data_IF_257503477234
#
_entry.id   IF_257503477234
#
_cell.length_a   1.000
_cell.length_b   1.000
_cell.length_c   1.000
_cell.angle_alpha   90.00
_cell.angle_beta   90.00
_cell.angle_gamma   90.00
#
_symmetry.space_group_name_H-M   'P 1'
#
loop_
_entity.id
_entity.type
_entity.pdbx_description
1 polymer ?
#
# COMPACT_ATOMS: atom_id res chain seq x y z
N UNK A 1 1.86 -6.93 -5.73
CA UNK A 1 0.72 -6.96 -4.91
C UNK A 1 0.77 -7.34 -3.45
N UNK A 2 0.68 -7.02 -2.67
CA UNK A 2 0.67 -7.79 -1.26
C UNK A 2 -0.79 -8.69 -0.99
N UNK A 3 -2.01 -8.26 -1.30
CA UNK A 3 -2.56 -8.81 -1.51
C UNK A 3 -2.74 -9.91 -2.31
N UNK A 4 -2.78 -10.14 -3.75
CA UNK A 4 -2.41 -11.40 -4.61
C UNK A 4 -1.39 -12.05 -4.35
N UNK A 5 0.04 -11.93 -3.98
CA UNK A 5 0.90 -12.12 -3.22
C UNK A 5 0.24 -13.41 -2.06
N UNK A 6 -0.65 -13.12 -1.50
CA UNK A 6 -1.33 -14.04 -0.62
C UNK A 6 -2.08 -14.92 -0.98
N UNK A 7 -2.83 -14.97 -1.58
CA UNK A 7 -3.78 -15.54 -2.88
C UNK A 7 -2.89 -16.62 -3.45
N UNK A 8 -1.68 -16.11 -4.30
CA UNK A 8 -0.62 -16.59 -4.85
C UNK A 8 -0.12 -17.85 -4.21
N UNK A 9 0.10 -17.81 -2.73
CA UNK A 9 0.92 -18.61 -1.21
C UNK A 9 2.12 -17.86 -1.46
N UNK A 10 2.54 -16.81 -2.09
CA UNK A 10 3.90 -16.09 -2.17
C UNK A 10 4.15 -15.02 -0.66
N UNK A 11 4.37 -15.14 0.16
CA UNK A 11 4.54 -14.31 1.42
C UNK A 11 5.92 -13.87 1.20
N UNK A 12 6.27 -12.68 1.05
CA UNK A 12 7.44 -12.27 1.62
C UNK A 12 7.73 -11.13 2.66
N UNK A 13 9.05 -10.84 3.23
CA UNK A 13 8.63 -9.30 3.74
C UNK A 13 8.32 -8.49 3.89
N UNK A 14 7.84 -8.10 2.34
CA UNK A 14 6.58 -7.04 2.02
C UNK A 14 5.49 -7.39 3.00
N UNK A 15 4.95 -8.26 2.08
CA UNK A 15 3.76 -9.13 2.91
C UNK A 15 3.84 -8.69 4.51
N UNK A 16 5.03 -9.53 5.33
CA UNK A 16 5.00 -9.66 6.07
C UNK A 16 4.87 -7.96 7.08
N UNK A 17 5.67 -6.78 6.91
CA UNK A 17 5.62 -5.67 6.63
C UNK A 17 4.65 -4.64 6.71
N UNK A 18 3.58 -5.40 5.64
CA UNK A 18 2.11 -4.47 5.58
C UNK A 18 1.20 -5.37 6.87
N UNK A 19 1.53 -6.40 7.18
CA UNK A 19 0.57 -7.00 8.16
C UNK A 19 0.81 -6.80 9.88
N UNK A 20 2.25 -6.00 9.93
CA UNK A 20 2.70 -6.17 10.88
C UNK A 20 1.64 -4.97 12.00
N UNK A 21 1.39 -4.15 11.25
CA UNK A 21 0.25 -3.19 11.71
C UNK A 21 -1.26 -4.03 12.26
N UNK A 22 -1.13 -5.18 11.83
CA UNK A 22 -2.60 -5.69 12.66
C UNK A 22 -2.26 -6.98 14.06
N UNK A 23 -3.13 -6.44 14.70
CA UNK A 23 -3.37 -7.08 16.18
C UNK A 23 -4.34 -8.66 15.56
N UNK A 24 -4.69 -9.52 16.73
CA UNK A 24 -5.99 -10.17 16.63
C UNK A 24 -6.85 -9.68 16.31
N UNK A 25 -7.80 -10.19 15.55
CA UNK A 25 -9.12 -9.81 15.33
C UNK A 25 -9.51 -9.55 13.91
N UNK A 26 -10.72 -8.94 13.32
CA UNK A 26 -11.23 -8.63 11.42
C UNK A 26 -11.02 -6.77 11.76
N UNK A 27 -10.35 -6.80 10.57
CA UNK A 27 -10.14 -5.87 9.94
C UNK A 27 -10.96 -5.23 8.90
N UNK A 28 -12.10 -4.94 8.65
CA UNK A 28 -12.62 -4.84 7.67
C UNK A 28 -12.27 -3.42 6.68
N UNK A 29 -12.59 -3.72 5.62
CA UNK A 29 -12.77 -2.54 4.95
C UNK A 29 -11.15 -2.15 4.25
N UNK A 30 -10.52 -3.09 4.34
CA UNK A 30 -8.62 -2.98 3.68
C UNK A 30 -8.61 -3.21 2.24
N UNK A 31 -7.24 -2.53 1.72
CA UNK A 31 -6.82 -2.79 1.00
C UNK A 31 -8.00 -2.47 -0.19
N UNK A 32 -8.68 -1.19 -0.32
CA UNK A 32 -9.96 -0.90 -0.65
C UNK A 32 -9.19 -0.56 -2.43
N UNK A 33 -10.09 -0.85 -3.51
CA UNK A 33 -10.10 -0.63 -4.99
C UNK A 33 -11.32 -0.60 -5.66
N UNK A 34 -11.23 0.62 -6.30
CA UNK A 34 -11.86 1.06 -7.57
C UNK A 34 -11.52 1.37 -8.73
N UNK A 35 -12.12 0.49 -9.52
CA UNK A 35 -12.00 0.69 -11.14
C UNK A 35 -12.87 0.84 -11.89
N UNK A 36 -12.85 1.88 -12.84
CA UNK A 36 -13.47 2.05 -14.04
C UNK A 36 -12.95 2.12 -15.14
N UNK A 37 -13.37 1.24 -16.24
CA UNK A 37 -12.66 1.50 -17.80
C UNK A 37 -13.70 2.66 -18.44
N UNK A 38 -12.54 3.81 -19.18
CA UNK A 38 -13.12 4.61 -19.57
C UNK A 38 -12.22 4.12 -21.24
N UNK A 39 -13.18 5.18 -22.39
CA UNK A 39 -12.68 5.04 -23.75
C UNK A 39 -11.34 4.50 -24.02
N UNK A 40 -10.13 5.32 -23.58
CA UNK A 40 -8.86 4.71 -23.67
C UNK A 40 -8.11 4.89 -22.80
N UNK A 41 -8.50 4.21 -21.30
CA UNK A 41 -7.55 4.75 -20.18
C UNK A 41 -8.47 3.70 -18.67
N UNK A 42 -8.00 3.33 -17.92
CA UNK A 42 -8.60 3.03 -16.81
C UNK A 42 -8.21 4.10 -15.43
N UNK A 43 -9.29 4.40 -14.81
CA UNK A 43 -9.40 5.12 -13.96
C UNK A 43 -9.48 4.05 -12.42
N UNK A 44 -8.72 4.33 -11.55
CA UNK A 44 -8.45 3.48 -11.10
C UNK A 44 -8.30 3.95 -9.69
N UNK A 45 -8.84 3.68 -8.36
CA UNK A 45 -8.71 4.90 -6.94
C UNK A 45 -8.76 3.46 -6.08
N UNK A 46 -7.34 3.84 -5.38
CA UNK A 46 -6.82 2.61 -4.33
C UNK A 46 -6.80 3.39 -2.38
N UNK A 47 -7.35 2.56 -1.57
CA UNK A 47 -6.89 2.67 -0.50
C UNK A 47 -5.28 2.64 0.02
N UNK A 48 -4.80 3.69 1.22
CA UNK A 48 -3.59 3.67 1.43
C UNK A 48 -2.87 2.84 1.09
N UNK A 49 -3.00 1.42 1.74
CA UNK A 49 -2.25 0.27 1.54
C UNK A 49 -2.02 -0.18 0.32
N UNK A 50 -2.25 0.47 -0.89
CA UNK A 50 -1.55 -0.05 -2.19
C UNK A 50 -0.68 1.61 -2.71
N UNK A 51 -0.25 2.46 -2.00
CA UNK A 51 0.20 3.79 -2.14
C UNK A 51 2.21 3.26 -2.61
N UNK A 52 2.68 2.44 -1.68
CA UNK A 52 3.93 2.51 -1.80
C UNK A 52 4.12 1.57 -2.80
N UNK A 53 3.06 0.32 -3.26
CA UNK A 53 3.00 -0.47 -4.30
C UNK A 53 3.17 0.54 -5.62
N UNK A 54 2.31 1.42 -5.84
CA UNK A 54 2.20 2.50 -6.97
C UNK A 54 2.70 2.95 -7.51
N UNK A 55 3.54 3.82 -6.10
CA UNK A 55 4.75 4.58 -6.66
C UNK A 55 5.86 3.97 -7.10
N UNK A 56 6.20 2.90 -6.16
CA UNK A 56 7.79 2.04 -6.61
C UNK A 56 6.95 1.42 -8.19
N UNK A 57 6.09 0.72 -8.42
CA UNK A 57 5.65 0.06 -9.65
C UNK A 57 5.58 1.33 -10.85
N UNK A 58 5.57 2.65 -10.86
CA UNK A 58 5.33 3.88 -11.56
C UNK A 58 6.49 4.11 -12.06
N UNK A 59 7.46 4.59 -10.75
CA UNK A 59 9.01 5.55 -10.67
C UNK A 59 9.82 4.29 -11.66
N UNK A 60 9.75 2.85 -11.74
CA UNK A 60 10.40 2.02 -12.23
C UNK A 60 10.19 1.86 -13.61
N UNK A 61 9.09 3.09 -14.49
CA UNK A 61 8.98 2.98 -15.71
C UNK A 61 9.60 3.97 -16.16
N UNK A 62 10.07 5.55 -15.42
CA UNK A 62 10.48 6.70 -15.66
C UNK A 62 12.18 6.27 -15.66
N UNK A 63 12.95 6.40 -16.94
CA UNK A 63 13.70 6.97 -16.82
C UNK A 63 14.78 8.09 -16.97
N UNK A 64 15.42 8.12 -15.45
CA UNK A 64 15.94 9.43 -15.66
C UNK A 64 14.99 10.39 -14.33
N UNK A 65 14.82 11.94 -14.99
CA UNK A 65 14.63 12.87 -13.54
C UNK A 65 13.05 13.01 -13.81
N UNK A 66 12.33 13.02 -13.24
CA UNK A 66 10.72 13.20 -12.51
C UNK A 66 10.12 13.65 -11.95
N UNK A 67 9.60 14.97 -11.85
CA UNK A 67 8.80 16.04 -11.08
C UNK A 67 7.80 15.29 -10.02
N UNK A 68 8.23 15.29 -8.90
CA UNK A 68 7.25 14.32 -7.59
C UNK A 68 6.92 15.50 -6.55
N UNK A 69 5.59 15.30 -5.63
CA UNK A 69 5.31 16.28 -4.64
C UNK A 69 4.34 15.50 -3.99
N UNK A 70 4.77 15.68 -2.74
CA UNK A 70 3.60 15.11 -1.62
C UNK A 70 4.26 14.51 -0.21
N UNK A 71 4.81 13.77 0.60
CA UNK A 71 5.02 13.27 2.11
C UNK A 71 5.67 12.00 1.95
N UNK A 72 6.67 12.18 2.55
CA UNK A 72 7.17 10.86 3.38
C UNK A 72 6.98 10.48 4.88
N UNK A 73 6.50 9.81 4.82
CA UNK A 73 6.05 9.11 6.67
C UNK A 73 6.70 8.03 7.09
N UNK A 74 7.61 8.30 8.09
CA UNK A 74 8.63 7.67 8.73
C UNK A 74 8.25 7.52 10.36
N UNK A 75 9.31 6.06 10.98
CA UNK A 75 9.27 6.87 12.59
C UNK A 75 11.09 6.39 12.68
N UNK A 76 11.42 6.87 11.74
CA UNK A 76 12.76 6.87 11.62
C UNK A 76 13.29 8.09 10.77
N UNK A 77 14.36 8.88 11.55
CA UNK A 77 15.07 10.31 10.39
C UNK A 77 15.56 9.74 9.26
N UNK A 78 15.50 10.75 7.62
CA UNK A 78 15.23 10.24 7.41
C UNK A 78 16.15 11.73 6.10
N UNK A 79 15.78 12.75 7.01
CA UNK A 79 16.53 13.92 6.45
C UNK A 79 17.73 13.95 5.74
N UNK A 80 18.73 13.44 6.32
CA UNK A 80 20.71 12.99 5.86
C UNK A 80 20.83 12.01 4.99
N UNK A 81 19.03 11.17 4.70
CA UNK A 81 19.43 10.13 3.68
C UNK A 81 18.55 10.39 2.09
N UNK A 82 18.02 11.17 2.05
CA UNK A 82 18.19 12.24 1.11
C UNK A 82 18.42 13.12 -0.08
N UNK A 83 18.93 13.07 -0.94
CA UNK A 83 19.69 13.56 -1.38
C UNK A 83 18.63 15.01 -2.76
N UNK A 84 17.31 15.44 -2.19
CA UNK A 84 16.62 16.31 -2.84
C UNK A 84 15.82 17.04 -1.78
N UNK A 85 15.67 18.68 -2.28
CA UNK A 85 15.16 19.16 -1.37
C UNK A 85 13.84 18.86 -0.48
N UNK A 86 14.31 19.03 0.99
CA UNK A 86 12.66 18.98 1.75
C UNK A 86 12.12 20.87 1.99
N UNK A 87 11.00 20.81 1.78
CA UNK A 87 9.92 21.90 1.83
C UNK A 87 9.62 21.80 3.38
N UNK A 88 9.41 21.10 4.12
CA UNK A 88 9.14 21.15 5.24
C UNK A 88 9.25 19.77 5.94
N UNK A 89 10.13 19.69 7.41
CA UNK A 89 10.28 18.52 8.39
C UNK A 89 9.45 18.64 9.53
N UNK A 90 8.58 17.66 9.54
CA UNK A 90 7.54 17.62 10.71
C UNK A 90 7.55 16.19 12.06
N UNK A 91 7.47 16.61 12.77
CA UNK A 91 7.68 15.45 13.90
C UNK A 91 6.30 15.49 14.78
N UNK A 92 5.88 13.89 15.00
CA UNK A 92 4.48 14.26 16.27
C UNK A 92 4.82 13.15 16.81
N UNK A 93 4.53 12.81 17.83
CA UNK A 93 5.34 11.64 18.62
C UNK A 93 5.52 10.51 17.73
N UNK A 94 7.10 10.71 17.44
CA UNK A 94 8.14 9.74 16.62
C UNK A 94 7.55 9.29 15.22
N UNK A 95 6.51 10.10 15.27
CA UNK A 95 5.96 10.10 13.36
C UNK A 95 6.56 11.51 12.85
N UNK A 96 7.91 10.94 11.81
CA UNK A 96 8.27 12.05 11.12
C UNK A 96 7.44 12.08 9.97
N UNK A 97 7.56 13.20 9.11
CA UNK A 97 7.33 13.57 7.72
C UNK A 97 8.18 14.65 7.33
N UNK A 98 8.16 14.10 6.01
CA UNK A 98 8.84 15.20 5.40
C UNK A 98 7.82 15.35 3.93
N UNK A 99 7.89 16.48 3.85
CA UNK A 99 7.25 17.64 2.47
C UNK A 99 8.07 17.71 1.36
N UNK A 100 7.80 17.06 0.39
CA UNK A 100 8.55 17.08 -0.86
C UNK A 100 7.66 18.20 -1.80
N UNK A 101 9.17 18.37 -3.26
CA UNK A 101 8.24 18.86 -4.18
C UNK A 101 9.81 19.59 -4.68
N UNK A 102 9.62 18.38 -5.83
CA UNK A 102 11.47 18.31 -6.58
C UNK A 102 11.37 17.80 -7.78
N UNK A 103 12.47 17.53 -8.51
CA UNK A 103 12.59 16.88 -9.64
C UNK A 103 14.08 16.39 -9.13
N UNK A 104 13.76 14.80 -9.77
CA UNK A 104 14.76 13.89 -8.86
C UNK A 104 14.94 12.55 -9.55
N UNK A 105 16.11 12.28 -9.65
CA UNK A 105 15.94 10.75 -10.56
C UNK A 105 15.13 9.94 -9.46
N UNK A 106 14.35 8.86 -10.66
CA UNK A 106 13.34 7.93 -9.93
C UNK A 106 14.34 6.72 -9.50
N UNK A 107 15.44 6.58 -9.79
CA UNK A 107 16.15 5.88 -8.65
C UNK A 107 16.87 5.85 -7.36
N UNK A 108 16.65 7.09 -6.97
CA UNK A 108 16.91 7.67 -5.59
C UNK A 108 16.06 7.89 -4.89
N UNK A 109 14.38 7.35 -4.97
CA UNK A 109 13.23 7.42 -4.24
C UNK A 109 13.26 5.75 -4.46
N UNK A 110 13.44 5.08 -5.44
CA UNK A 110 13.43 3.74 -5.41
C UNK A 110 14.30 3.27 -4.53
N UNK A 111 15.71 3.48 -4.14
CA UNK A 111 16.77 2.98 -3.15
C UNK A 111 16.44 3.52 -1.75
N UNK A 112 15.42 4.42 -1.66
CA UNK A 112 15.07 5.04 -0.60
C UNK A 112 13.66 3.81 0.06
N UNK A 113 13.49 3.47 -0.54
CA UNK A 113 11.87 2.73 -0.62
C UNK A 113 12.50 1.52 -0.33
N UNK A 114 13.88 0.79 -1.26
CA UNK A 114 14.31 0.03 -0.57
C UNK A 114 15.36 -0.52 0.57
N UNK A 115 15.76 0.43 1.26
CA UNK A 115 16.08 0.52 2.22
C UNK A 115 15.38 0.97 3.36
N UNK A 116 13.66 1.32 3.17
CA UNK A 116 12.82 2.06 4.42
C UNK A 116 11.69 1.17 3.91
N UNK A 117 11.29 -0.09 3.87
CA UNK A 117 10.19 -0.59 3.50
C UNK A 117 8.85 -0.24 4.21
N UNK A 118 9.51 0.01 5.53
CA UNK A 118 8.24 0.78 6.46
C UNK A 118 8.20 2.04 6.53
N UNK A 119 8.47 3.07 5.50
CA UNK A 119 8.05 4.45 4.93
C UNK A 119 7.06 3.94 4.14
N UNK A 120 6.05 5.66 3.89
CA UNK A 120 4.89 5.61 3.77
C UNK A 120 5.42 6.79 2.74
N UNK A 121 5.65 6.79 1.34
CA UNK A 121 5.71 7.57 0.18
C UNK A 121 4.45 7.64 -0.69
N UNK A 122 3.90 8.97 0.16
CA UNK A 122 2.28 9.45 -0.49
C UNK A 122 3.27 10.31 -1.45
N UNK A 123 3.66 10.05 -2.77
CA UNK A 123 4.03 10.97 -3.59
C UNK A 123 2.88 10.71 -5.23
N UNK A 124 2.80 12.22 -5.75
CA UNK A 124 2.18 12.25 -7.25
C UNK A 124 3.66 12.55 -8.24
N UNK A 125 3.11 11.81 -9.12
CA UNK A 125 3.93 12.18 -9.93
C UNK A 125 2.68 11.78 -11.73
N UNK A 126 3.24 12.46 -12.57
CA UNK A 126 2.73 12.06 -14.36
C UNK A 126 4.02 11.76 -15.06
N UNK A 127 3.71 10.42 -15.71
CA UNK A 127 4.16 9.80 -16.57
C UNK A 127 3.81 9.84 -17.76
N UNK A 128 4.23 9.52 -19.15
CA UNK A 128 3.69 9.14 -20.09
C UNK A 128 2.37 8.61 -20.58
N UNK A 129 2.34 7.14 -19.86
CA UNK A 129 0.81 6.52 -19.65
C UNK A 129 0.23 5.98 -18.48
N UNK A 130 1.19 7.10 -17.65
CA UNK A 130 0.10 7.73 -16.19
C UNK A 130 -0.01 8.73 -15.58
N UNK A 131 -0.79 8.93 -14.34
CA UNK A 131 -1.14 9.82 -14.15
C UNK A 131 -1.69 9.51 -12.63
N UNK A 132 0.17 9.73 -11.81
CA UNK A 132 -0.80 8.87 -9.77
C UNK A 132 -0.93 10.66 -9.12
N UNK A 133 -1.73 10.28 -8.51
CA UNK A 133 -2.40 11.43 -7.54
C UNK A 133 -2.29 10.58 -5.81
N UNK A 134 -1.78 11.01 -4.81
CA UNK A 134 -1.83 10.63 -3.89
C UNK A 134 -2.24 11.81 -2.47
N UNK A 135 -3.13 11.35 -2.12
CA UNK A 135 -3.37 12.30 -0.67
C UNK A 135 -2.14 12.73 0.42
N UNK A 136 -1.69 13.70 0.09
CA UNK A 136 -0.42 14.12 1.04
C UNK A 136 -0.49 14.11 2.77
N UNK A 137 -1.29 12.67 3.52
CA UNK A 137 -1.13 12.80 4.81
C UNK A 137 -0.72 11.50 5.23
N UNK A 138 -0.68 11.29 6.62
CA UNK A 138 -0.34 9.72 6.95
C UNK A 138 -1.64 9.19 6.61
N UNK A 139 -1.51 7.59 6.49
CA UNK A 139 -2.52 6.92 6.89
C UNK A 139 -3.26 7.21 8.19
N UNK A 140 -4.60 6.89 8.19
CA UNK A 140 -5.04 6.72 9.12
C UNK A 140 -5.19 5.12 9.77
N UNK A 141 -4.59 5.11 11.16
CA UNK A 141 -4.55 3.29 11.79
C UNK A 141 -6.10 3.03 11.92
N UNK A 142 -6.51 2.02 10.87
CA UNK A 142 -8.21 1.35 11.06
C UNK A 142 -7.65 0.46 12.45
N UNK A 143 -8.91 0.68 13.39
CA UNK A 143 -8.80 0.12 14.38
C UNK A 143 -9.91 -1.08 13.91
N UNK A 144 -9.95 -2.22 14.78
CA UNK A 144 -10.52 -3.18 14.52
C UNK A 144 -11.96 -3.04 15.10
N UNK A 145 -13.17 -3.37 14.19
CA UNK A 145 -14.59 -2.89 14.51
C UNK A 145 -15.40 -3.46 12.91
N UNK A 146 -16.67 -3.26 13.80
CA UNK A 146 -17.82 -3.51 12.26
C UNK A 146 -17.36 -2.37 11.68
N UNK A 147 -17.90 -3.13 10.48
CA UNK A 147 -17.78 -2.38 8.90
C UNK A 147 -18.05 -1.18 9.12
N UNK A 148 -18.03 0.09 8.46
CA UNK A 148 -18.32 1.23 8.35
C UNK A 148 -18.89 2.13 7.44
N UNK A 149 -20.33 2.31 6.78
CA UNK A 149 -20.62 2.89 5.14
C UNK A 149 -19.46 4.09 4.63
N UNK A 150 -18.51 4.26 4.82
CA UNK A 150 -17.82 5.60 4.70
C UNK A 150 -16.04 4.87 4.31
N UNK A 151 -15.80 3.59 3.98
CA UNK A 151 -14.89 3.33 3.41
C UNK A 151 -14.38 3.33 1.96
N UNK A 152 -14.05 4.68 1.57
CA UNK A 152 -13.77 5.04 0.25
C UNK A 152 -12.47 4.36 0.09
N UNK A 153 -12.21 3.59 -1.73
CA UNK A 153 -10.62 4.14 -2.04
C UNK A 153 -10.37 5.55 -2.68
N UNK A 154 -10.13 6.06 -1.89
CA UNK A 154 -9.96 8.22 -1.96
C UNK A 154 -8.81 8.53 -1.88
N UNK A 155 -8.30 7.66 -1.90
CA UNK A 155 -6.72 7.83 -1.12
C UNK A 155 -5.64 7.92 -2.46
N UNK A 156 -5.60 7.50 -2.90
CA UNK A 156 -4.31 7.48 -4.02
C UNK A 156 -5.65 7.37 -5.38
N UNK A 157 -5.61 8.30 -6.62
CA UNK A 157 -6.07 7.82 -8.05
C UNK A 157 -5.07 7.70 -8.33
N UNK A 158 -5.41 6.71 -9.52
CA UNK A 158 -4.42 6.21 -10.64
C UNK A 158 -5.24 6.53 -11.95
N UNK A 159 -5.05 7.35 -13.60
CA UNK A 159 -5.21 7.11 -14.67
C UNK A 159 -4.09 6.06 -15.41
N UNK A 160 -4.10 5.31 -15.90
CA UNK A 160 -3.34 4.75 -16.77
C UNK A 160 -3.90 3.94 -18.31
N UNK A 161 -2.49 3.86 -18.79
CA UNK A 161 -3.08 2.53 -20.25
C UNK A 161 -2.52 1.06 -20.01
N UNK A 162 -2.10 1.09 -18.97
CA UNK A 162 -1.18 0.13 -18.49
C UNK A 162 -2.38 -1.01 -18.14
N UNK A 163 -2.68 -1.97 -19.17
CA UNK A 163 -3.37 -3.63 -18.57
C UNK A 163 -2.89 -4.26 -17.48
N UNK A 164 -1.67 -4.38 -17.44
CA UNK A 164 -0.91 -5.44 -16.85
C UNK A 164 -1.53 -4.76 -15.05
N UNK A 165 -0.72 -3.37 -14.88
CA UNK A 165 -1.14 -2.62 -13.78
C UNK A 165 -2.88 -3.28 -13.33
N UNK A 166 -3.53 -3.08 -14.12
CA UNK A 166 -5.00 -3.16 -14.33
C UNK A 166 -5.23 -5.06 -13.59
N UNK A 167 -4.59 -5.85 -14.08
CA UNK A 167 -4.83 -7.12 -14.50
C UNK A 167 -4.44 -7.39 -12.87
N UNK A 168 -2.82 -6.97 -12.48
CA UNK A 168 -2.55 -6.71 -11.24
C UNK A 168 -3.19 -6.69 -10.01
N UNK A 169 -3.82 -5.50 -10.10
CA UNK A 169 -4.73 -5.17 -8.86
C UNK A 169 -5.76 -5.39 -8.79
N UNK A 170 -7.06 -5.88 -10.29
CA UNK A 170 -7.99 -6.54 -10.10
C UNK A 170 -7.72 -7.79 -10.44
N UNK A 171 -6.91 -8.54 -10.53
CA UNK A 171 -6.42 -10.52 -10.27
C UNK A 171 -7.97 -10.69 -10.37
N UNK A 172 -8.35 -12.00 -11.26
CA UNK A 172 -9.46 -12.92 -11.48
C UNK A 172 -10.43 -12.08 -11.73
N UNK A 173 -10.65 -11.11 -11.42
CA UNK A 173 -12.16 -10.10 -12.24
C UNK A 173 -12.03 -10.54 -14.04
N UNK A 174 -11.26 -10.29 -14.65
CA UNK A 174 -11.46 -10.38 -16.03
C UNK A 174 -11.73 -8.77 -16.56
N UNK A 175 -12.44 -8.49 -17.91
CA UNK A 175 -12.84 -7.51 -18.31
C UNK A 175 -14.17 -7.02 -17.74
N UNK A 176 -14.10 -5.61 -17.31
CA UNK A 176 -14.94 -4.63 -16.20
C UNK A 176 -15.17 -3.53 -17.38
N UNK A 177 -16.61 -2.95 -16.88
CA UNK A 177 -16.64 -1.62 -16.75
C UNK A 177 -16.60 -1.12 -15.36
N UNK A 178 -16.95 -1.87 -14.71
CA UNK A 178 -16.98 -0.82 -13.09
C UNK A 178 -16.10 -2.15 -12.54
N UNK A 179 -15.89 -2.06 -11.30
CA UNK A 179 -15.41 -3.26 -10.41
C UNK A 179 -15.05 -2.33 -8.95
N UNK A 180 -15.38 -2.89 -7.93
CA UNK A 180 -14.85 -2.56 -6.62
C UNK A 180 -14.26 -3.90 -5.95
N UNK A 181 -13.42 -3.45 -5.11
CA UNK A 181 -12.48 -4.49 -4.21
C UNK A 181 -12.55 -3.71 -2.49
N UNK A 182 -12.86 -5.21 -2.02
CA UNK A 182 -12.64 -4.78 -0.68
C UNK A 182 -11.84 -6.00 0.09
N UNK A 183 -11.52 -5.94 1.43
CA UNK A 183 -11.00 -6.81 1.89
C UNK A 183 -11.17 -7.05 3.37
N UNK A 184 -11.41 -7.97 4.15
CA UNK A 184 -11.30 -8.43 5.75
C UNK A 184 -9.85 -9.28 5.84
N UNK A 185 -9.25 -8.23 7.00
CA UNK A 185 -8.10 -9.16 7.05
C UNK A 185 -8.34 -9.49 8.75
N UNK A 186 -8.83 -10.64 8.77
CA UNK A 186 -8.91 -11.75 9.90
C UNK A 186 -7.60 -12.40 10.54
N UNK A 187 -7.11 -11.72 11.65
CA UNK A 187 -6.18 -12.37 12.11
C UNK A 187 -6.50 -13.12 13.60
N UNK A 188 -6.07 -14.59 13.50
CA UNK A 188 -6.86 -15.39 14.04
C UNK A 188 -5.64 -15.91 15.26
N UNK A 189 -4.45 -15.42 14.73
CA UNK A 189 -3.21 -15.77 15.91
C UNK A 189 -1.39 -14.79 15.48
N UNK A 190 -0.99 -14.99 16.81
CA UNK A 190 0.44 -14.45 16.32
C UNK A 190 1.50 -15.17 16.80
N UNK A 191 2.50 -15.20 15.97
CA UNK A 191 3.49 -16.19 15.88
C UNK A 191 4.48 -15.67 16.66
N UNK A 192 5.06 -16.18 17.93
CA UNK A 192 6.04 -15.44 18.10
C UNK A 192 6.94 -15.78 17.92
N UNK A 193 8.55 -15.24 17.69
CA UNK A 193 9.93 -15.85 17.94
C UNK A 193 10.38 -17.02 18.61
N UNK A 194 10.73 -18.11 18.31
CA UNK A 194 11.09 -19.11 19.27
C UNK A 194 11.88 -18.23 20.77
N UNK A 195 12.75 -17.08 20.36
CA UNK A 195 13.76 -16.85 21.45
C UNK A 195 12.98 -15.42 21.89
N UNK A 196 12.07 -15.55 22.47
CA UNK A 196 11.63 -14.40 23.36
C UNK A 196 12.03 -13.43 24.27
N UNK A 197 12.54 -14.77 25.37
CA UNK A 197 12.92 -14.11 26.41
C UNK A 197 14.57 -13.65 26.16
N UNK A 198 15.04 -13.67 25.01
CA UNK A 198 16.14 -12.86 24.78
C UNK A 198 15.91 -11.83 23.82
N UNK A 199 14.34 -11.32 23.36
CA UNK A 199 14.46 -9.82 22.57
C UNK A 199 13.81 -8.66 23.20
N UNK A 200 13.79 -8.07 23.15
CA UNK A 200 13.35 -6.66 23.18
C UNK A 200 11.71 -6.55 22.45
N UNK A 201 10.94 -5.97 23.34
CA UNK A 201 9.29 -5.86 22.77
C UNK A 201 9.12 -5.56 21.48
N UNK A 202 10.26 -4.32 21.08
CA UNK A 202 10.10 -4.10 19.40
C UNK A 202 10.90 -4.81 18.67
N UNK A 203 11.73 -5.57 18.98
CA UNK A 203 12.30 -6.64 18.22
C UNK A 203 11.25 -8.02 18.21
N UNK A 204 10.72 -8.17 19.17
CA UNK A 204 9.90 -9.05 19.33
C UNK A 204 8.16 -9.14 18.15
N UNK A 205 7.90 -7.86 18.15
CA UNK A 205 7.00 -7.40 17.37
C UNK A 205 7.26 -6.87 15.69
N UNK A 206 8.47 -7.13 15.77
CA UNK A 206 9.02 -6.73 14.26
C UNK A 206 9.16 -8.41 13.81
N UNK A 207 9.87 -9.78 14.51
CA UNK A 207 9.68 -10.84 14.11
C UNK A 207 8.33 -11.47 13.95
N UNK A 208 7.50 -11.08 14.50
CA UNK A 208 6.25 -11.97 15.17
C UNK A 208 5.14 -12.18 13.41
N UNK A 209 5.13 -13.29 13.09
CA UNK A 209 4.22 -13.62 12.14
C UNK A 209 2.70 -13.51 12.78
N UNK A 210 1.68 -12.86 11.77
CA UNK A 210 0.06 -12.95 11.77
C UNK A 210 0.04 -14.08 11.12
N UNK A 211 -0.95 -15.46 11.66
CA UNK A 211 -1.64 -16.08 11.47
C UNK A 211 -3.03 -15.53 10.86
N UNK A 212 -3.42 -15.86 10.03
CA UNK A 212 -5.33 -15.18 9.52
C UNK A 212 -5.54 -15.51 8.40
N UNK A 213 -6.45 -15.07 7.81
CA UNK A 213 -7.75 -15.36 6.62
C UNK A 213 -7.56 -13.82 5.83
N UNK A 214 -7.07 -13.43 5.03
CA UNK A 214 -7.92 -12.63 3.82
C UNK A 214 -8.84 -13.25 3.32
N UNK A 215 -10.32 -12.22 3.61
CA UNK A 215 -11.52 -12.42 2.87
C UNK A 215 -11.44 -11.65 1.67
N UNK A 216 -11.55 -11.36 0.46
CA UNK A 216 -11.38 -10.65 -0.80
C UNK A 216 -13.63 -10.43 -1.17
N UNK A 217 -13.69 -9.53 -1.07
CA UNK A 217 -15.24 -9.37 -2.09
C UNK A 217 -14.53 -8.74 -3.20
N UNK A 218 -15.29 -8.66 -4.23
CA UNK A 218 -15.41 -8.61 -5.46
C UNK A 218 -16.96 -7.99 -5.95
N UNK A 219 -16.96 -6.46 -6.83
CA UNK A 219 -18.12 -6.75 -7.11
C UNK A 219 -18.15 -6.33 -8.65
N UNK A 220 -18.15 -6.40 -9.33
CA UNK A 220 -17.83 -6.53 -10.78
C UNK A 220 -19.09 -6.28 -11.73
N UNK A 221 -19.72 -5.15 -12.37
CA UNK A 221 -20.45 -5.03 -13.39
C UNK A 221 -21.64 -5.36 -12.60
N UNK A 222 -21.35 -4.99 -11.11
CA UNK A 222 -22.86 -5.41 -10.31
C UNK A 222 -22.83 -7.00 -9.52
N UNK A 223 -22.18 -7.33 -10.11
CA UNK A 223 -21.78 -9.09 -10.05
C UNK A 223 -20.86 -9.13 -8.64
N UNK A 224 -21.36 -9.60 -7.55
CA UNK A 224 -20.25 -9.99 -6.19
C UNK A 224 -20.19 -11.45 -6.11
N UNK A 225 -18.35 -11.59 -6.06
CA UNK A 225 -17.95 -12.51 -5.39
C UNK A 225 -17.05 -12.83 -4.34
N UNK A 226 -17.13 -13.39 -3.50
CA UNK A 226 -15.73 -13.74 -2.36
C UNK A 226 -15.07 -14.63 -2.68
N UNK A 227 -13.64 -14.26 -2.22
CA UNK A 227 -12.81 -15.37 -2.30
C UNK A 227 -11.71 -15.39 -1.04
N UNK A 228 -11.65 -16.42 -0.25
CA UNK A 228 -10.64 -16.38 0.77
C UNK A 228 -8.81 -16.97 0.52
N UNK A 229 -8.26 -16.72 1.35
CA UNK A 229 -7.02 -17.37 1.30
C UNK A 229 -6.06 -17.20 2.85
N UNK A 230 -5.73 -18.01 3.47
CA UNK A 230 -5.18 -18.39 4.57
C UNK A 230 -4.04 -17.48 4.54
N UNK A 231 -3.14 -17.33 5.34
CA UNK A 231 -1.23 -16.36 5.40
C UNK A 231 -1.10 -16.88 6.43
N UNK A 232 0.36 -16.95 6.54
CA UNK A 232 1.03 -16.14 7.92
C UNK A 232 2.27 -15.81 7.27
N UNK A 233 2.01 -14.31 7.28
CA UNK A 233 2.63 -13.26 7.23
C UNK A 233 3.26 -12.25 8.83
#
# INVERSE_FOLDING_TARGET
MTIKKVFDGAVDEHVHADFLKFGRGAYHDKFLLEGKKQPKKWGIKTGPEYVNFLVSKFLKKVDGEIALKGIIVSTFDLKDEVNFEIVKAGNFQGIRKLTINTTTNASNILDLMEKYPRAFFALSFVGEDFNLKVKAKAPKSGKPGKGGEDARADFCTLKTTDKEIVEELFFGVGDFKEVYVNHTIDIKDVIYPANVESLKAAEIRTLSKKKGIVIRKVVADGIEKTSQADFVA
#
